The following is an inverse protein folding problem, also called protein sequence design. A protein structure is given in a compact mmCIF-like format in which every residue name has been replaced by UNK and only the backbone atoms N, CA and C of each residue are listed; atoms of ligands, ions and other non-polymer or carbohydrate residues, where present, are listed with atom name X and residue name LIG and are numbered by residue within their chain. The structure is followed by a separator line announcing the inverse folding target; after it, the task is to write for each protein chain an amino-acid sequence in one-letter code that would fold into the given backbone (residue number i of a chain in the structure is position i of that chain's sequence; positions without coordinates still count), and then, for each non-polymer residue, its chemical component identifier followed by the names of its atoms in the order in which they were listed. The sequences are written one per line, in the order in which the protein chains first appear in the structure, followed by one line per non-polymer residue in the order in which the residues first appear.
data_IF_760577644467
#
_entry.id   IF_760577644467
#
_cell.length_a   1.000
_cell.length_b   1.000
_cell.length_c   1.000
_cell.angle_alpha   90.00
_cell.angle_beta   90.00
_cell.angle_gamma   90.00
#
_symmetry.space_group_name_H-M   'P 1'
#
loop_
_entity.id
_entity.type
_entity.pdbx_description
1 polymer ?
#
# COMPACT_ATOMS: atom_id res chain seq x y z
N UNK A 1 -16.03 1.54 1.39
CA UNK A 1 -14.61 1.58 0.76
C UNK A 1 -13.84 1.74 -0.37
N UNK A 2 -12.61 2.32 -0.17
CA UNK A 2 -12.52 2.85 -1.63
C UNK A 2 -11.55 2.04 -2.40
N UNK A 3 -10.94 2.41 -3.78
CA UNK A 3 -10.26 1.34 -4.40
C UNK A 3 -8.41 2.12 -4.03
N UNK A 4 -7.40 1.79 -4.06
CA UNK A 4 -6.24 2.38 -4.21
C UNK A 4 -5.56 1.87 -5.25
N UNK A 5 -5.71 2.66 -6.27
CA UNK A 5 -5.06 2.46 -7.81
C UNK A 5 -3.28 2.66 -7.62
N UNK A 6 -2.81 1.66 -8.22
CA UNK A 6 -1.21 1.69 -7.98
C UNK A 6 -0.64 1.50 -9.42
N UNK A 7 0.65 1.99 -8.94
CA UNK A 7 1.48 1.80 -10.74
C UNK A 7 2.92 1.19 -10.60
N UNK A 8 3.23 0.98 -11.70
CA UNK A 8 5.17 -0.02 -11.42
C UNK A 8 6.13 1.17 -12.04
N UNK A 9 6.56 1.91 -11.41
CA UNK A 9 7.42 2.69 -12.16
C UNK A 9 8.85 2.29 -11.22
N UNK A 10 10.04 3.33 -12.55
CA UNK A 10 11.68 2.77 -11.90
C UNK A 10 11.58 3.89 -10.73
N UNK A 11 12.74 4.13 -9.98
CA UNK A 11 12.69 5.21 -9.38
C UNK A 11 13.33 6.30 -10.46
N UNK A 12 14.04 5.77 -11.16
CA UNK A 12 14.01 7.47 -12.38
C UNK A 12 13.05 7.94 -13.06
N UNK A 13 12.12 6.68 -13.32
CA UNK A 13 10.78 7.40 -13.62
C UNK A 13 9.76 8.20 -12.67
N UNK A 14 10.26 7.65 -11.28
CA UNK A 14 8.79 8.45 -10.53
C UNK A 14 10.01 9.68 -10.75
N UNK A 15 11.36 9.96 -10.17
CA UNK A 15 12.04 11.12 -10.03
C UNK A 15 11.69 11.90 -11.21
N UNK A 16 11.76 11.57 -12.96
CA UNK A 16 11.35 12.49 -13.79
C UNK A 16 9.81 13.40 -13.46
N UNK A 17 8.54 11.93 -12.96
CA UNK A 17 7.84 12.33 -13.24
C UNK A 17 7.58 13.32 -11.61
N UNK A 18 8.11 13.39 -10.97
CA UNK A 18 7.75 14.16 -10.16
C UNK A 18 8.59 15.56 -10.08
N UNK A 19 9.57 15.82 -10.87
CA UNK A 19 9.98 16.70 -11.27
C UNK A 19 9.08 17.18 -12.57
N UNK A 20 8.73 17.15 -13.19
CA UNK A 20 7.44 17.33 -14.31
C UNK A 20 6.71 17.78 -13.55
N UNK A 21 5.88 17.22 -12.46
CA UNK A 21 4.79 17.92 -12.11
C UNK A 21 4.99 18.94 -11.08
N UNK A 22 6.24 19.15 -10.49
CA UNK A 22 7.09 20.34 -10.04
C UNK A 22 6.76 21.74 -10.87
N UNK A 23 7.41 21.12 -11.52
CA UNK A 23 7.44 22.37 -12.62
C UNK A 23 6.52 22.97 -13.49
N UNK A 24 5.45 22.35 -13.20
CA UNK A 24 4.10 22.53 -13.57
C UNK A 24 4.08 22.11 -15.30
N UNK A 25 4.52 21.24 -15.88
CA UNK A 25 5.06 20.53 -16.97
C UNK A 25 4.02 18.99 -16.98
N UNK A 26 3.42 18.84 -16.11
CA UNK A 26 2.39 17.47 -16.18
C UNK A 26 1.71 17.86 -15.10
N UNK A 27 0.43 17.76 -15.11
CA UNK A 27 -0.69 17.57 -13.95
C UNK A 27 -1.33 15.87 -13.36
N UNK A 28 -1.36 15.91 -12.02
CA UNK A 28 -1.64 14.55 -11.38
C UNK A 28 -3.16 14.34 -12.35
N UNK A 29 -3.65 13.41 -12.87
CA UNK A 29 -4.80 13.16 -12.96
C UNK A 29 -5.91 12.57 -11.99
N UNK A 30 -6.97 12.51 -11.73
CA UNK A 30 -7.61 11.90 -10.77
C UNK A 30 -7.70 10.24 -10.71
N UNK A 31 -7.39 9.52 -12.42
CA UNK A 31 -7.53 8.64 -11.88
C UNK A 31 -6.27 7.80 -12.45
N UNK A 32 -4.94 8.95 -12.14
CA UNK A 32 -4.01 8.21 -11.88
C UNK A 32 -3.16 7.85 -10.66
N UNK A 33 -2.24 6.50 -10.58
CA UNK A 33 -2.28 5.58 -9.23
C UNK A 33 -1.92 6.99 -8.25
N UNK A 34 -2.09 6.10 -6.86
CA UNK A 34 -1.42 7.11 -5.99
C UNK A 34 -0.36 6.71 -5.32
N UNK A 35 -0.13 5.80 -5.60
CA UNK A 35 1.22 4.47 -4.51
C UNK A 35 2.31 3.84 -6.11
N UNK A 36 3.22 3.91 -5.92
CA UNK A 36 4.01 3.50 -7.11
C UNK A 36 4.90 2.76 -6.78
N UNK A 37 4.85 0.97 -7.08
CA UNK A 37 6.22 0.28 -6.96
C UNK A 37 7.26 0.16 -7.83
N UNK A 38 8.05 -0.57 -7.43
CA UNK A 38 9.34 0.08 -8.28
C UNK A 38 9.53 -1.64 -9.35
N UNK A 39 8.93 -2.51 -8.85
CA UNK A 39 9.38 -3.52 -9.57
C UNK A 39 7.51 -4.23 -9.50
N UNK A 40 6.82 -5.17 -10.40
CA UNK A 40 6.19 -6.30 -10.43
C UNK A 40 6.00 -7.29 -9.29
N UNK A 41 7.71 -7.16 -8.69
CA UNK A 41 7.94 -8.05 -8.13
C UNK A 41 7.68 -7.71 -6.18
N UNK A 42 8.01 -6.36 -6.49
CA UNK A 42 7.75 -5.94 -4.63
C UNK A 42 6.13 -5.60 -5.07
N UNK A 43 5.71 -5.12 -6.02
CA UNK A 43 4.34 -5.60 -5.35
C UNK A 43 3.59 -6.66 -5.13
N UNK A 44 4.27 -8.06 -6.13
CA UNK A 44 3.88 -9.32 -5.82
C UNK A 44 4.15 -9.12 -4.41
N UNK A 45 5.58 -9.13 -3.91
CA UNK A 45 5.81 -9.63 -2.73
C UNK A 45 5.23 -8.99 -1.33
N UNK A 46 4.63 -7.50 -1.09
CA UNK A 46 4.04 -6.81 -0.68
C UNK A 46 2.51 -7.29 -0.45
N UNK A 47 1.83 -7.47 -1.80
CA UNK A 47 0.43 -8.09 -1.60
C UNK A 47 0.57 -9.44 -1.95
N UNK A 48 0.98 -10.48 -1.01
CA UNK A 48 1.28 -11.61 -1.19
C UNK A 48 0.12 -12.46 -0.86
N UNK A 49 -0.21 -13.78 -0.85
CA UNK A 49 -1.76 -13.94 -0.72
C UNK A 49 -1.35 -14.22 1.02
N UNK A 50 -0.16 -14.68 1.85
CA UNK A 50 -0.46 -14.20 2.99
C UNK A 50 -0.52 -12.77 3.64
N UNK A 51 -0.03 -11.74 3.36
CA UNK A 51 -0.72 -10.74 3.55
C UNK A 51 -2.15 -10.20 2.97
N UNK A 52 -2.80 -10.65 2.16
CA UNK A 52 -3.70 -10.16 1.88
C UNK A 52 -4.74 -11.18 2.86
N UNK A 53 -4.35 -12.14 3.23
CA UNK A 53 -5.06 -12.82 4.60
C UNK A 53 -5.34 -12.00 5.47
N UNK A 54 -3.43 -11.22 5.98
CA UNK A 54 -3.81 -10.75 7.14
C UNK A 54 -4.48 -9.44 6.44
N UNK A 55 -4.60 -8.80 6.09
CA UNK A 55 -5.80 -7.37 5.55
C UNK A 55 -6.89 -8.00 5.62
N UNK A 56 -7.59 -9.38 5.28
CA UNK A 56 -8.73 -9.38 5.60
C UNK A 56 -9.14 -9.84 7.19
N UNK A 57 -8.07 -10.28 7.78
CA UNK A 57 -8.54 -10.61 9.51
C UNK A 57 -8.79 -9.51 9.60
N UNK A 58 -7.63 -7.79 9.75
CA UNK A 58 -7.75 -6.65 10.21
C UNK A 58 -9.32 -6.14 10.02
N UNK A 59 -9.40 -6.71 8.46
CA UNK A 59 -10.81 -6.01 8.40
C UNK A 59 -12.06 -6.36 8.76
N UNK A 60 -11.71 -8.04 8.68
CA UNK A 60 -13.17 -8.47 9.75
C UNK A 60 -12.91 -8.67 11.18
N UNK A 61 -11.97 -8.88 11.59
CA UNK A 61 -11.74 -8.86 13.40
C UNK A 61 -11.31 -7.52 14.24
N UNK A 62 -10.88 -6.61 13.38
CA UNK A 62 -11.40 -5.52 13.75
C UNK A 62 -10.13 -5.59 15.00
N UNK A 63 -8.75 -6.03 15.29
CA UNK A 63 -8.26 -6.13 16.13
C UNK A 63 -7.86 -4.87 16.86
N UNK A 64 -7.95 -4.29 18.36
CA UNK A 64 -7.49 -3.46 18.97
C UNK A 64 -6.50 -3.12 19.17
N UNK A 65 -5.29 -4.11 18.84
CA UNK A 65 -3.75 -3.44 19.08
C UNK A 65 -3.17 -4.59 18.19
N UNK A 66 -1.37 -4.51 17.53
CA UNK A 66 -0.85 -5.68 17.20
C UNK A 66 -0.78 -6.48 18.04
N UNK A 67 -0.89 -6.34 19.25
CA UNK A 67 -0.90 -7.31 20.17
C UNK A 67 -2.23 -8.57 20.35
N UNK A 68 -3.03 -8.23 20.07
CA UNK A 68 -4.28 -8.49 20.00
C UNK A 68 -4.12 -9.73 18.29
N UNK A 69 -3.86 -8.58 17.38
CA UNK A 69 -3.77 -9.50 16.17
C UNK A 69 -2.71 -10.92 16.21
N UNK A 70 -1.64 -10.35 16.71
CA UNK A 70 -0.49 -11.61 17.29
C UNK A 70 -1.30 -12.52 17.75
N UNK A 71 -2.03 -12.66 18.55
CA UNK A 71 -2.80 -13.50 19.04
C UNK A 71 -4.21 -14.07 18.33
N UNK A 72 -4.44 -13.26 17.38
CA UNK A 72 -5.46 -13.90 16.22
C UNK A 72 -4.90 -14.74 14.91
N UNK A 73 -3.80 -14.58 14.79
CA UNK A 73 -2.99 -15.11 13.99
C UNK A 73 -1.72 -16.03 14.20
N UNK A 74 -1.36 -15.99 15.22
CA UNK A 74 -0.37 -17.12 15.72
C UNK A 74 0.88 -16.59 15.48
N UNK A 75 1.02 -15.23 14.48
CA UNK A 75 2.38 -14.68 14.28
C UNK A 75 2.38 -14.15 15.05
N UNK A 76 4.19 -14.03 15.26
CA UNK A 76 4.84 -12.93 15.85
C UNK A 76 5.03 -11.54 16.03
N UNK A 77 4.67 -10.72 16.79
CA UNK A 77 4.46 -9.39 16.97
C UNK A 77 4.90 -8.52 16.35
N UNK A 78 6.51 -8.89 16.28
CA UNK A 78 7.86 -8.36 15.36
C UNK A 78 7.76 -8.34 13.91
N UNK A 79 7.28 -9.47 13.71
CA UNK A 79 7.18 -10.08 12.12
C UNK A 79 6.18 -8.95 11.44
N UNK A 80 4.97 -9.15 12.26
CA UNK A 80 3.67 -8.29 12.37
C UNK A 80 3.84 -6.75 12.12
N UNK A 81 4.66 -6.43 13.12
CA UNK A 81 5.00 -4.51 12.79
C UNK A 81 5.73 -4.39 11.68
N UNK A 82 6.81 -5.32 11.61
CA UNK A 82 7.63 -5.29 10.44
C UNK A 82 6.77 -5.09 9.24
N UNK A 83 6.17 -6.21 8.42
CA UNK A 83 4.98 -5.96 7.75
C UNK A 83 4.05 -4.77 7.75
N UNK A 84 3.85 -4.60 8.44
CA UNK A 84 2.58 -3.56 9.04
C UNK A 84 2.68 -2.06 8.36
N UNK A 85 4.23 -1.96 8.71
CA UNK A 85 4.82 -0.61 8.46
C UNK A 85 5.18 -0.70 6.83
N UNK A 86 5.19 -1.43 6.84
CA UNK A 86 5.56 -1.69 5.49
C UNK A 86 4.50 -1.32 4.24
N UNK A 87 3.72 -2.09 4.71
CA UNK A 87 2.00 -1.46 4.26
C UNK A 87 1.58 -0.57 4.24
N UNK A 88 2.00 0.14 5.77
CA UNK A 88 1.83 1.43 6.01
C UNK A 88 1.95 2.56 4.79
N UNK A 89 3.53 2.55 4.47
CA UNK A 89 4.29 2.71 3.46
C UNK A 89 3.67 2.94 2.21
N UNK A 90 2.83 1.73 1.82
CA UNK A 90 2.09 2.28 0.52
C UNK A 90 0.85 2.03 0.94
N UNK A 91 0.13 2.85 2.03
CA UNK A 91 -1.39 3.28 1.98
C UNK A 91 -1.93 2.08 2.16
N UNK A 92 -1.62 0.92 2.55
CA UNK A 92 -2.50 0.09 2.85
C UNK A 92 -3.63 -0.19 3.70
N UNK A 93 -2.37 0.16 4.72
CA UNK A 93 -3.16 0.39 6.15
C UNK A 93 -2.44 1.87 6.74
N UNK A 94 -3.85 1.82 8.05
CA UNK A 94 -3.06 3.00 9.06
C UNK A 94 -2.91 2.36 10.22
N UNK A 95 -1.74 2.77 10.59
CA UNK A 95 -1.51 2.22 12.08
C UNK A 95 -1.82 3.46 13.25
N UNK A 96 -2.77 3.41 13.71
CA UNK A 96 -3.56 4.55 14.76
C UNK A 96 -2.84 4.04 16.31
N UNK A 97 -2.02 5.29 16.82
CA UNK A 97 -1.44 5.32 17.87
C UNK A 97 -1.86 5.50 19.17
N UNK A 98 -2.01 4.56 19.88
CA UNK A 98 -2.96 4.94 20.90
C UNK A 98 -1.98 4.75 22.26
N UNK A 99 -3.06 4.86 23.83
CA UNK A 99 -2.16 5.26 24.87
C UNK A 99 -1.47 3.92 25.03
N UNK A 100 -0.12 4.16 25.47
CA UNK A 100 0.57 2.81 26.57
C UNK A 100 1.66 2.67 25.08
N UNK A 101 1.40 3.11 23.89
CA UNK A 101 1.98 2.31 22.91
C UNK A 101 1.03 1.72 21.89
N UNK A 102 -0.19 1.51 22.73
CA UNK A 102 -1.19 0.71 21.69
C UNK A 102 -0.85 1.34 20.04
N UNK A 103 -0.85 -0.15 19.27
CA UNK A 103 -0.94 0.10 18.30
C UNK A 103 -1.98 -0.15 17.31
N UNK A 104 -3.27 0.22 16.76
CA UNK A 104 -4.58 -0.41 15.94
C UNK A 104 -4.10 -0.40 14.51
N UNK A 105 -4.46 -1.17 13.97
CA UNK A 105 -4.07 -1.49 12.28
C UNK A 105 -5.61 -1.17 11.74
N UNK A 106 -5.84 -0.47 10.35
CA UNK A 106 -7.03 -0.42 9.92
C UNK A 106 -6.76 -0.18 8.90
N UNK A 107 -7.36 -1.14 7.98
CA UNK A 107 -6.94 -0.89 6.64
C UNK A 107 -7.91 -0.15 5.64
N UNK A 108 -7.17 0.40 4.95
CA UNK A 108 -7.90 2.06 3.79
C UNK A 108 -8.66 1.58 3.01
N UNK A 109 -8.46 0.39 2.45
CA UNK A 109 -8.80 0.24 1.03
C UNK A 109 -9.26 -0.84 1.38
N UNK A 110 -10.31 -1.24 0.19
CA UNK A 110 -11.36 -2.81 0.41
C UNK A 110 -10.19 -3.21 -0.99
N UNK A 111 -9.91 -2.60 -1.88
CA UNK A 111 -9.18 -3.43 -3.32
C UNK A 111 -8.25 -2.65 -3.48
N UNK A 112 -7.31 -3.01 -4.70
CA UNK A 112 -6.11 -2.42 -5.11
C UNK A 112 -6.44 -2.70 -6.44
N UNK A 113 -6.10 -1.88 -7.38
CA UNK A 113 -5.91 -1.71 -8.88
C UNK A 113 -5.05 -1.56 -9.39
N UNK A 114 -3.65 -2.89 -10.24
CA UNK A 114 -2.72 -2.59 -11.15
C UNK A 114 -2.73 -1.55 -12.30
N UNK A 115 -2.05 -0.40 -12.09
CA UNK A 115 -2.28 -0.15 -13.79
C UNK A 115 -1.11 -0.31 -14.29
N UNK A 116 -1.07 -1.20 -15.03
CA UNK A 116 0.38 -1.95 -15.82
C UNK A 116 0.50 -1.73 -17.21
N UNK A 117 1.23 -0.98 -17.64
CA UNK A 117 0.94 -0.56 -19.45
C UNK A 117 1.71 -1.74 -19.67
N UNK A 118 1.66 -2.33 -20.90
CA UNK A 118 2.19 -3.28 -21.75
C UNK A 118 3.11 -2.89 -22.80
N UNK A 119 2.98 -2.00 -23.15
CA UNK A 119 3.60 -0.77 -24.07
C UNK A 119 3.67 0.32 -24.02
N UNK A 120 4.73 1.02 -24.79
CA UNK A 120 5.26 2.17 -24.56
C UNK A 120 4.02 3.38 -25.42
N UNK A 121 3.27 3.45 -24.88
CA UNK A 121 2.05 4.46 -25.55
C UNK A 121 2.08 5.91 -24.89
N UNK A 122 1.70 6.22 -25.90
CA UNK A 122 1.68 7.50 -25.11
C UNK A 122 0.26 7.62 -25.09
N UNK A 123 -0.23 7.80 -25.26
CA UNK A 123 -1.09 8.30 -24.75
C UNK A 123 -1.39 8.58 -24.64
N UNK A 124 -1.27 8.22 -25.07
CA UNK A 124 -2.52 8.73 -24.76
C UNK A 124 -3.29 9.73 -25.25
N UNK A 125 -3.56 9.37 -25.10
CA UNK A 125 -4.07 10.50 -25.62
C UNK A 125 -5.26 10.96 -24.54
#
# INVERSE_FOLDING_TARGET
MTTLKVGIASYEEMKARTIAVARGERRVAPNEPKVWFTTTESFAKVLSAGNRELLRVIAEKAPGSIDELARITGKAKSNLSRTLKTMEGYGLVRLERGERGRITPKVMHDRVELDLPLTLSRKAG
#
